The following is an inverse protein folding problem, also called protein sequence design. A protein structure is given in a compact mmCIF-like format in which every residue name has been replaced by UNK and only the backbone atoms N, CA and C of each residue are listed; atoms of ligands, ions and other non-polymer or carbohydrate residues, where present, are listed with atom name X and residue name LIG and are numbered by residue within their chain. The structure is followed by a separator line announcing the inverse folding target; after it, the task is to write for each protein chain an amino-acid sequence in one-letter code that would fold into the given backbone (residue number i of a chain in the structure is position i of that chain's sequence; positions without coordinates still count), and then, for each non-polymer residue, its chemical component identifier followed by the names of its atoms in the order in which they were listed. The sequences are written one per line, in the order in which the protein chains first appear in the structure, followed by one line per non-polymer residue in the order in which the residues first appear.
data_IF_642677120639
#
_entry.id   IF_642677120639
#
_cell.length_a   1.000
_cell.length_b   1.000
_cell.length_c   1.000
_cell.angle_alpha   90.00
_cell.angle_beta   90.00
_cell.angle_gamma   90.00
#
_symmetry.space_group_name_H-M   'P 1'
#
loop_
_entity.id
_entity.type
_entity.pdbx_description
1 polymer ?
#
# COMPACT_ATOMS: atom_id res chain seq x y z
N UNK A 1 -58.50 -4.14 39.79
CA UNK A 1 -57.22 -4.75 39.74
C UNK A 1 -56.08 -4.58 38.73
N UNK A 2 -55.43 -3.68 39.38
CA UNK A 2 -53.77 -3.63 38.73
C UNK A 2 -53.16 -3.61 37.22
N UNK A 3 -52.03 -2.94 36.91
CA UNK A 3 -51.40 -2.29 37.35
C UNK A 3 -50.72 -1.51 35.77
N UNK A 4 -49.80 -0.86 35.71
CA UNK A 4 -48.84 -0.24 34.93
C UNK A 4 -48.01 -1.09 34.40
N UNK A 5 -46.63 -1.12 33.55
CA UNK A 5 -45.77 -0.44 33.16
C UNK A 5 -44.94 -0.67 31.97
N UNK A 6 -44.42 0.39 31.27
CA UNK A 6 -43.03 0.94 30.87
C UNK A 6 -42.36 -0.10 29.70
N UNK A 7 -41.93 0.67 28.97
CA UNK A 7 -40.42 0.87 28.13
C UNK A 7 -40.65 0.27 26.99
N UNK A 8 -39.68 0.47 25.96
CA UNK A 8 -38.40 1.84 26.05
C UNK A 8 -38.66 2.73 24.29
N UNK A 9 -37.84 3.36 24.45
CA UNK A 9 -37.64 4.06 23.47
C UNK A 9 -36.59 3.30 22.68
N UNK A 10 -36.44 2.88 21.41
CA UNK A 10 -35.33 2.43 20.54
C UNK A 10 -34.79 3.72 19.62
N UNK A 11 -33.83 4.55 19.89
CA UNK A 11 -32.85 4.98 19.12
C UNK A 11 -32.67 4.60 17.40
N UNK A 12 -33.44 5.28 16.53
CA UNK A 12 -32.83 4.69 15.28
C UNK A 12 -31.15 5.25 15.10
N UNK A 13 -30.21 4.10 15.18
CA UNK A 13 -28.88 4.47 14.42
C UNK A 13 -29.42 4.49 12.63
N UNK A 14 -29.52 5.57 11.72
CA UNK A 14 -29.05 5.99 10.81
C UNK A 14 -28.04 4.98 10.05
N UNK A 15 -28.22 4.08 9.62
CA UNK A 15 -27.16 3.14 8.95
C UNK A 15 -26.28 3.83 7.27
N UNK A 16 -25.82 5.10 7.31
CA UNK A 16 -25.03 5.33 5.54
C UNK A 16 -24.88 4.18 5.06
N UNK A 17 -25.51 3.91 4.26
CA UNK A 17 -25.05 3.29 3.07
C UNK A 17 -24.52 3.95 2.33
N UNK A 18 -23.02 4.13 2.40
CA UNK A 18 -22.00 4.69 1.14
C UNK A 18 -22.99 3.18 -0.35
N UNK A 19 -23.00 4.44 -1.20
CA UNK A 19 -23.56 3.76 -2.37
C UNK A 19 -22.21 3.28 -3.39
N UNK A 20 -21.94 1.70 -3.25
CA UNK A 20 -21.16 1.20 -4.48
C UNK A 20 -21.33 2.64 -5.50
N UNK A 21 -20.06 2.74 -6.06
CA UNK A 21 -20.16 3.43 -7.08
C UNK A 21 -19.70 1.81 -8.46
N UNK A 22 -20.72 1.45 -8.84
CA UNK A 22 -20.73 0.44 -9.84
C UNK A 22 -20.02 1.32 -10.84
N UNK A 23 -19.09 1.33 -11.52
CA UNK A 23 -18.63 1.59 -13.07
C UNK A 23 -19.30 0.91 -13.60
N UNK A 24 -19.96 1.25 -14.75
CA UNK A 24 -20.92 -0.09 -15.93
C UNK A 24 -19.91 -0.46 -16.62
N UNK A 25 -19.36 -1.65 -15.79
CA UNK A 25 -18.78 -2.66 -17.36
C UNK A 25 -18.79 -2.06 -18.46
N UNK A 26 -19.70 -1.41 -19.11
CA UNK A 26 -20.19 -0.79 -20.42
C UNK A 26 -18.78 -0.34 -21.13
N UNK A 27 -18.52 1.34 -20.13
CA UNK A 27 -17.77 1.73 -21.31
C UNK A 27 -16.62 1.59 -20.98
N UNK A 28 -16.25 0.36 -20.46
CA UNK A 28 -14.87 -0.22 -20.24
C UNK A 28 -14.15 -0.44 -21.89
N UNK A 29 -15.05 -0.65 -22.59
CA UNK A 29 -14.48 -1.48 -23.95
C UNK A 29 -13.69 -0.12 -25.00
N UNK A 30 -13.61 1.08 -24.80
CA UNK A 30 -13.49 2.21 -25.85
C UNK A 30 -12.19 2.97 -25.52
N UNK A 31 -11.20 2.84 -24.89
CA UNK A 31 -10.17 4.11 -24.26
C UNK A 31 -9.09 3.01 -23.55
N UNK A 32 -9.05 1.95 -23.64
CA UNK A 32 -7.51 1.27 -22.57
C UNK A 32 -6.49 1.12 -23.83
N UNK A 33 -5.39 1.49 -23.97
CA UNK A 33 -4.18 0.64 -24.80
C UNK A 33 -3.16 0.54 -23.15
N UNK A 34 -4.06 -0.57 -22.74
CA UNK A 34 -3.01 -0.82 -21.56
C UNK A 34 -1.92 -1.82 -21.79
N UNK A 35 -0.69 -1.94 -20.98
CA UNK A 35 0.21 -2.64 -21.16
C UNK A 35 -0.33 -4.35 -21.44
N UNK A 36 0.89 -4.94 -22.50
CA UNK A 36 0.28 -6.13 -23.03
C UNK A 36 0.56 -7.36 -21.93
N UNK A 37 -0.29 -8.33 -22.02
CA UNK A 37 -0.51 -9.48 -21.14
C UNK A 37 1.06 -9.88 -20.92
N UNK A 38 1.38 -10.30 -19.52
CA UNK A 38 2.69 -10.88 -19.44
C UNK A 38 2.03 -12.11 -19.91
N UNK A 39 2.95 -12.53 -20.77
CA UNK A 39 2.95 -13.99 -21.40
C UNK A 39 3.19 -14.89 -19.77
N UNK A 40 2.34 -15.50 -19.79
CA UNK A 40 2.73 -16.68 -18.73
C UNK A 40 3.93 -17.79 -19.05
N UNK A 41 4.69 -17.14 -19.88
CA UNK A 41 6.31 -17.81 -20.57
C UNK A 41 7.37 -17.28 -19.56
N UNK A 42 8.30 -18.10 -18.86
CA UNK A 42 9.46 -18.16 -17.48
C UNK A 42 8.92 -17.20 -16.84
N UNK A 43 7.93 -18.09 -15.83
CA UNK A 43 8.02 -18.92 -14.46
C UNK A 43 8.91 -20.04 -14.32
N UNK A 44 10.00 -20.86 -14.63
CA UNK A 44 10.64 -21.50 -14.50
C UNK A 44 12.13 -21.52 -13.45
N UNK A 45 12.80 -20.34 -13.50
CA UNK A 45 13.70 -20.09 -12.58
C UNK A 45 13.23 -20.25 -11.10
N UNK A 46 13.76 -20.46 -9.71
CA UNK A 46 13.68 -20.25 -8.62
C UNK A 46 14.36 -19.44 -7.81
N UNK A 47 13.61 -18.37 -7.02
CA UNK A 47 14.14 -17.41 -6.54
C UNK A 47 15.13 -17.71 -5.78
N UNK A 48 15.45 -19.19 -5.15
CA UNK A 48 16.46 -19.66 -4.42
C UNK A 48 18.01 -20.03 -5.43
N UNK A 49 17.55 -19.65 -6.72
CA UNK A 49 18.48 -19.80 -7.29
C UNK A 49 19.44 -18.75 -7.71
N UNK A 50 18.70 -17.78 -7.42
CA UNK A 50 19.28 -15.86 -7.67
C UNK A 50 19.50 -15.62 -6.33
N UNK A 51 18.72 -16.31 -4.82
CA UNK A 51 19.63 -15.82 -3.54
C UNK A 51 20.66 -16.93 -2.96
N UNK A 52 20.79 -17.95 -3.86
CA UNK A 52 22.04 -19.02 -3.97
C UNK A 52 23.41 -18.19 -3.97
N UNK A 53 23.77 -17.49 -5.13
CA UNK A 53 24.85 -16.60 -5.59
C UNK A 53 25.19 -15.34 -4.90
N UNK A 54 24.07 -15.24 -3.36
CA UNK A 54 24.47 -13.85 -2.62
C UNK A 54 24.48 -14.34 -0.92
N UNK A 55 24.60 -15.69 -1.06
CA UNK A 55 24.86 -16.17 0.43
C UNK A 55 25.84 -15.89 0.64
N UNK A 56 26.32 -14.88 2.39
CA UNK A 56 27.25 -14.58 2.44
C UNK A 56 26.93 -13.05 2.19
N UNK A 57 26.54 -12.61 1.72
CA UNK A 57 26.30 -11.25 1.51
C UNK A 57 25.19 -10.72 2.85
N UNK A 58 25.47 -9.93 3.27
CA UNK A 58 24.27 -9.23 4.60
C UNK A 58 23.06 -8.10 3.41
N UNK A 59 23.77 -8.08 2.89
CA UNK A 59 22.46 -7.05 1.42
C UNK A 59 22.37 -7.54 0.70
N UNK A 60 21.12 -7.99 0.30
CA UNK A 60 20.39 -8.26 -0.88
C UNK A 60 20.01 -7.20 -2.32
N UNK A 61 19.67 -6.46 -1.64
CA UNK A 61 19.76 -5.22 -2.69
C UNK A 61 20.59 -4.90 -3.56
N UNK A 62 22.18 -5.45 -3.60
CA UNK A 62 23.04 -5.27 -4.82
C UNK A 62 22.67 -6.70 -5.68
N UNK A 63 21.96 -7.48 -5.53
CA UNK A 63 21.20 -8.54 -6.47
C UNK A 63 20.89 -7.96 -7.60
N UNK A 64 21.75 -8.25 -8.43
CA UNK A 64 20.95 -7.91 -10.34
C UNK A 64 19.94 -9.12 -10.23
N UNK A 65 18.26 -8.97 -9.82
CA UNK A 65 17.53 -9.53 -10.69
C UNK A 65 17.24 -9.81 -12.15
N UNK A 66 17.02 -10.95 -12.42
CA UNK A 66 16.84 -10.82 -13.85
C UNK A 66 15.04 -10.32 -14.22
N UNK A 67 15.60 -9.94 -15.67
CA UNK A 67 14.06 -9.33 -16.25
C UNK A 67 13.17 -9.31 -15.93
N UNK A 68 12.99 -11.00 -16.24
CA UNK A 68 11.62 -11.23 -15.97
C UNK A 68 11.20 -11.66 -14.70
N UNK A 69 12.12 -11.39 -13.59
CA UNK A 69 11.45 -11.26 -12.40
C UNK A 69 10.73 -9.74 -12.41
N UNK A 70 11.30 -8.78 -12.57
CA UNK A 70 11.13 -7.16 -12.58
C UNK A 70 9.26 -6.65 -13.01
N UNK A 71 8.60 -6.29 -12.66
CA UNK A 71 7.64 -5.36 -12.78
C UNK A 71 8.48 -4.43 -13.79
N UNK A 72 7.09 -3.93 -14.77
CA UNK A 72 7.65 -2.50 -15.78
C UNK A 72 7.10 -1.19 -14.75
N UNK A 73 7.69 -1.20 -13.67
CA UNK A 73 7.63 0.00 -12.40
C UNK A 73 8.42 0.23 -11.81
N UNK A 74 9.40 1.29 -11.52
CA UNK A 74 10.44 1.89 -11.47
C UNK A 74 10.29 2.03 -9.63
N UNK A 75 10.76 1.85 -8.56
CA UNK A 75 10.83 2.26 -7.08
C UNK A 75 10.14 3.54 -6.97
N UNK A 76 10.46 4.70 -7.71
CA UNK A 76 9.66 6.17 -7.90
C UNK A 76 8.25 6.13 -8.34
N UNK A 77 8.13 5.18 -9.40
CA UNK A 77 6.77 5.08 -9.61
C UNK A 77 5.44 4.50 -8.57
N UNK A 78 6.37 3.44 -7.96
CA UNK A 78 5.77 2.85 -7.00
C UNK A 78 5.17 3.15 -5.81
N UNK A 79 6.13 4.35 -5.30
CA UNK A 79 5.71 5.32 -4.42
C UNK A 79 4.32 6.04 -4.73
N UNK A 80 3.69 6.38 -5.68
CA UNK A 80 2.60 6.86 -6.20
C UNK A 80 1.51 5.85 -6.42
N UNK A 81 1.83 4.47 -6.04
CA UNK A 81 0.96 3.70 -5.34
C UNK A 81 -0.20 3.87 -4.55
N UNK A 82 0.81 4.51 -3.30
CA UNK A 82 0.19 4.79 -2.04
C UNK A 82 -0.63 6.11 -2.56
N UNK A 83 -0.83 6.60 -3.28
CA UNK A 83 -2.01 7.48 -3.70
C UNK A 83 -2.93 7.03 -4.45
N UNK A 84 -3.31 5.78 -4.31
CA UNK A 84 -4.14 5.02 -4.73
C UNK A 84 -5.35 5.27 -4.20
N UNK A 85 -5.55 5.14 -2.81
CA UNK A 85 -6.73 5.66 -1.99
C UNK A 85 -6.61 6.86 -1.44
N UNK A 86 -6.26 7.98 -2.07
CA UNK A 86 -6.06 8.83 -1.57
C UNK A 86 -7.83 9.88 -1.45
N UNK A 87 -8.73 9.34 -2.20
CA UNK A 87 -9.81 9.75 -1.76
C UNK A 87 -10.32 9.35 -0.68
N UNK A 88 -9.53 8.59 0.23
CA UNK A 88 -10.29 8.33 1.74
C UNK A 88 -9.48 9.42 2.55
N UNK A 89 -8.45 10.37 2.10
CA UNK A 89 -7.94 11.22 2.63
C UNK A 89 -9.02 12.54 2.44
N UNK A 90 -9.45 12.59 1.31
CA UNK A 90 -10.56 14.11 0.91
C UNK A 90 -11.29 14.28 2.04
N UNK A 91 -12.12 12.95 2.41
CA UNK A 91 -13.43 13.81 3.45
C UNK A 91 -13.11 12.55 4.28
N UNK A 92 -12.90 13.12 5.79
CA UNK A 92 -12.32 12.54 6.49
C UNK A 92 -13.99 12.41 7.38
N UNK A 93 -14.09 11.70 7.28
CA UNK A 93 -15.91 11.23 8.01
C UNK A 93 -15.07 10.73 9.62
N UNK A 94 -13.94 9.99 9.35
CA UNK A 94 -13.53 9.39 10.76
C UNK A 94 -12.19 9.08 10.27
N UNK A 95 -11.55 9.86 10.01
CA UNK A 95 -9.96 10.16 9.54
C UNK A 95 -8.79 9.47 9.32
N UNK A 96 -9.51 8.47 10.76
CA UNK A 96 -8.48 7.92 11.55
C UNK A 96 -8.53 6.51 11.53
N UNK A 97 -9.53 6.44 10.74
CA UNK A 97 -9.93 4.55 10.54
C UNK A 97 -9.40 4.91 8.70
N UNK A 98 -9.49 5.69 8.25
CA UNK A 98 -9.58 6.04 6.78
C UNK A 98 -8.03 6.23 6.47
N UNK A 99 -7.25 6.92 7.52
CA UNK A 99 -5.67 6.38 7.85
C UNK A 99 -4.94 5.45 8.25
N UNK A 100 -5.52 4.80 8.51
CA UNK A 100 -5.16 3.28 9.57
C UNK A 100 -5.45 2.35 8.13
N UNK A 101 -6.30 2.21 7.23
CA UNK A 101 -6.38 1.60 6.09
C UNK A 101 -5.26 1.88 5.00
N UNK A 102 -5.39 3.12 5.04
CA UNK A 102 -4.60 4.05 3.71
C UNK A 102 -3.05 3.50 4.42
N UNK A 103 -2.35 3.46 5.64
CA UNK A 103 -1.08 3.81 5.81
C UNK A 103 -0.61 2.05 5.74
N UNK A 104 -1.86 0.52 5.51
CA UNK A 104 -1.27 -0.86 5.59
C UNK A 104 -0.98 -0.81 3.90
N UNK A 105 -1.62 -0.01 3.31
CA UNK A 105 -1.22 -0.35 1.47
C UNK A 105 0.30 -0.54 1.04
N UNK A 106 1.30 -0.26 2.04
CA UNK A 106 2.83 -0.30 1.39
C UNK A 106 3.78 -1.61 0.57
N UNK A 107 4.28 -2.47 1.72
CA UNK A 107 5.28 -3.03 1.31
C UNK A 107 4.94 -4.50 0.47
N UNK A 108 3.59 -5.03 -0.11
CA UNK A 108 3.57 -6.12 -0.37
C UNK A 108 4.03 -6.18 -1.45
N UNK A 109 4.40 -5.18 -3.08
CA UNK A 109 4.83 -5.77 -3.93
C UNK A 109 6.45 -5.28 -4.26
N UNK A 110 7.35 -4.24 -2.91
CA UNK A 110 8.19 -4.13 -3.02
C UNK A 110 9.61 -5.02 -3.89
N UNK A 111 9.11 -6.45 -3.26
CA UNK A 111 10.43 -7.06 -3.96
C UNK A 111 10.46 -8.09 -5.51
N UNK A 112 9.46 -7.19 -6.23
CA UNK A 112 9.07 -7.53 -7.52
C UNK A 112 9.70 -5.98 -8.21
N UNK A 113 10.24 -4.55 -7.57
CA UNK A 113 10.18 -3.62 -8.77
C UNK A 113 11.36 -3.30 -8.42
N UNK A 114 12.22 -3.57 -9.94
CA UNK A 114 13.61 -2.74 -10.22
C UNK A 114 13.62 -1.63 -9.48
N UNK A 115 14.86 -1.48 -8.91
CA UNK A 115 15.52 0.08 -8.41
C UNK A 115 15.76 1.15 -9.22
N UNK A 116 15.35 1.79 -8.98
CA UNK A 116 15.58 3.60 -9.41
C UNK A 116 17.20 3.84 -9.48
N UNK A 117 17.29 4.09 -10.92
CA UNK A 117 18.84 5.05 -11.34
C UNK A 117 19.13 6.14 -10.51
N UNK A 118 19.77 6.71 -9.92
CA UNK A 118 20.50 7.98 -9.56
C UNK A 118 19.86 9.32 -10.21
N UNK A 119 19.36 9.83 -9.55
CA UNK A 119 18.49 11.47 -10.73
C UNK A 119 17.22 10.86 -11.14
N UNK A 120 17.15 9.84 -11.43
CA UNK A 120 15.68 9.29 -11.89
C UNK A 120 14.31 9.93 -11.23
N UNK A 121 13.69 10.54 -11.75
CA UNK A 121 12.45 11.50 -11.46
C UNK A 121 11.28 10.21 -11.93
N UNK A 122 9.86 11.01 -11.45
CA UNK A 122 8.38 10.54 -12.10
C UNK A 122 7.69 11.64 -11.25
N UNK A 123 6.88 12.20 -12.11
CA UNK A 123 5.43 12.62 -12.20
C UNK A 123 4.38 12.29 -12.38
N UNK A 124 3.52 12.84 -11.26
CA UNK A 124 1.97 12.00 -11.78
C UNK A 124 0.95 13.32 -11.11
N UNK A 125 0.32 14.17 -12.38
CA UNK A 125 -0.98 14.66 -11.72
C UNK A 125 -2.29 13.42 -11.91
N UNK A 126 -2.81 13.88 -10.94
CA UNK A 126 -4.56 13.18 -11.20
C UNK A 126 -5.57 14.08 -11.26
N UNK A 127 -5.78 15.34 -12.06
CA UNK A 127 -7.13 16.09 -11.85
C UNK A 127 -8.33 15.01 -11.44
N UNK A 128 -8.11 14.19 -11.48
CA UNK A 128 -9.71 13.47 -11.17
C UNK A 128 -9.67 13.10 -9.98
N UNK A 129 -8.51 12.98 -9.35
CA UNK A 129 -8.16 12.60 -7.87
C UNK A 129 -7.83 14.13 -7.22
N UNK A 130 -7.54 14.87 -7.48
CA UNK A 130 -7.33 15.76 -6.86
C UNK A 130 -5.55 16.30 -6.51
N UNK A 131 -4.53 15.71 -6.71
CA UNK A 131 -3.44 15.85 -6.36
C UNK A 131 -2.16 15.94 -7.63
N UNK A 132 -1.46 16.49 -6.68
CA UNK A 132 -0.33 16.31 -7.85
C UNK A 132 1.35 15.75 -7.08
N UNK A 133 1.80 14.32 -7.71
CA UNK A 133 2.80 13.67 -7.01
C UNK A 133 4.04 14.02 -7.82
N UNK A 134 4.99 13.99 -7.45
CA UNK A 134 6.73 13.72 -7.22
C UNK A 134 7.42 12.97 -7.11
N UNK A 135 8.56 12.48 -7.61
CA UNK A 135 9.16 11.62 -7.07
C UNK A 135 10.68 11.44 -7.35
N UNK A 136 11.46 11.27 -6.77
CA UNK A 136 13.22 11.06 -6.83
C UNK A 136 14.17 10.63 -6.73
N UNK A 137 14.79 9.54 -7.35
CA UNK A 137 15.61 8.49 -6.39
C UNK A 137 17.16 9.30 -6.23
N UNK A 138 17.28 10.12 -4.70
CA UNK A 138 18.23 11.25 -4.34
C UNK A 138 19.35 10.72 -4.02
N UNK A 139 19.64 9.27 -3.64
CA UNK A 139 20.67 8.57 -3.21
C UNK A 139 20.84 7.15 -3.88
N UNK A 140 22.10 7.14 -4.72
CA UNK A 140 22.35 5.55 -4.89
C UNK A 140 22.89 4.82 -3.93
N UNK A 141 23.63 4.94 -2.77
CA UNK A 141 24.78 4.12 -1.92
C UNK A 141 24.06 4.93 -0.45
N UNK A 142 23.40 4.93 0.17
CA UNK A 142 22.46 3.57 0.15
C UNK A 142 21.32 4.00 -1.00
N UNK A 143 20.26 3.49 -1.43
CA UNK A 143 19.85 3.57 -2.44
C UNK A 143 18.58 4.21 -1.67
N UNK A 144 18.41 5.82 -2.07
CA UNK A 144 17.17 6.66 -1.18
C UNK A 144 16.31 6.98 -2.21
N UNK A 145 14.82 6.79 -2.33
CA UNK A 145 14.12 7.49 -2.98
C UNK A 145 13.16 8.66 -2.33
N UNK A 146 12.97 9.39 -2.71
CA UNK A 146 11.66 10.71 -1.90
C UNK A 146 10.66 11.00 -2.40
N UNK A 147 10.01 11.19 -1.79
CA UNK A 147 8.35 11.47 -2.64
C UNK A 147 7.55 12.68 -2.07
N UNK A 148 7.21 13.58 -2.67
CA UNK A 148 6.00 14.62 -2.43
C UNK A 148 5.15 15.03 -2.87
N UNK A 149 3.72 14.47 -2.22
CA UNK A 149 2.31 14.58 -3.04
C UNK A 149 1.94 15.66 -2.42
N UNK A 150 0.98 16.50 -3.15
CA UNK A 150 0.06 17.70 -2.72
C UNK A 150 -1.34 18.21 -3.48
N UNK A 151 -2.22 18.58 -2.25
CA UNK A 151 -3.87 18.10 -2.67
C UNK A 151 -4.15 19.56 -1.83
N UNK A 152 -5.45 20.22 -2.71
CA UNK A 152 -6.20 20.73 -2.00
C UNK A 152 -6.22 20.48 -0.65
N UNK A 153 -6.95 19.59 0.12
CA UNK A 153 -6.96 19.55 1.29
C UNK A 153 -5.41 18.87 1.84
N UNK A 154 -4.50 18.22 1.55
CA UNK A 154 -3.73 17.41 2.24
C UNK A 154 -2.27 17.59 1.54
N UNK A 155 -1.20 17.31 2.53
CA UNK A 155 0.27 17.27 1.82
C UNK A 155 0.98 16.24 2.02
N UNK A 156 1.30 14.91 1.14
CA UNK A 156 1.98 13.79 1.70
C UNK A 156 3.22 13.71 1.22
N UNK A 157 4.34 13.04 2.02
CA UNK A 157 5.60 12.95 1.85
C UNK A 157 6.42 12.44 2.54
N UNK A 158 7.78 11.31 2.23
CA UNK A 158 8.41 11.02 2.83
C UNK A 158 9.30 10.14 1.72
N UNK A 159 10.25 9.42 2.41
CA UNK A 159 11.39 8.75 1.97
C UNK A 159 11.54 7.74 2.06
N UNK A 160 11.89 6.53 1.09
CA UNK A 160 12.27 5.11 1.56
C UNK A 160 13.51 4.22 1.43
N UNK A 161 13.79 3.79 1.90
CA UNK A 161 15.30 3.41 1.74
C UNK A 161 15.40 1.42 1.76
N UNK A 162 15.20 0.86 1.00
CA UNK A 162 14.76 -0.55 0.98
C UNK A 162 16.10 -1.19 1.36
N UNK A 163 15.76 -2.41 2.23
CA UNK A 163 16.95 -3.36 2.84
C UNK A 163 16.32 -4.41 2.83
N UNK A 164 17.12 -5.81 2.36
CA UNK A 164 16.47 -7.17 2.23
C UNK A 164 17.89 -8.06 2.97
N UNK A 165 17.18 -8.49 3.76
CA UNK A 165 18.14 -9.57 4.51
C UNK A 165 17.58 -10.79 4.76
N UNK A 166 18.66 -11.93 4.19
CA UNK A 166 18.74 -13.47 4.19
C UNK A 166 18.55 -13.95 5.16
N UNK A 167 17.59 -15.06 5.65
CA UNK A 167 17.87 -15.41 6.96
C UNK A 167 17.39 -17.01 6.60
N UNK A 168 18.07 -17.56 5.85
CA UNK A 168 18.23 -19.26 5.49
C UNK A 168 17.02 -20.00 4.70
N UNK A 169 15.41 -19.84 5.16
CA UNK A 169 14.22 -20.17 4.05
C UNK A 169 13.51 -18.86 4.27
N UNK A 170 13.63 -17.81 4.74
CA UNK A 170 12.90 -16.26 4.54
C UNK A 170 13.84 -15.24 4.13
N UNK A 171 13.09 -14.18 3.26
CA UNK A 171 14.08 -12.80 3.35
C UNK A 171 12.88 -11.81 4.11
N UNK A 172 13.55 -11.15 4.76
CA UNK A 172 13.08 -9.52 5.23
C UNK A 172 13.30 -8.92 4.12
N UNK A 173 12.32 -7.86 3.79
CA UNK A 173 12.29 -6.51 3.40
C UNK A 173 11.62 -5.27 4.48
N UNK A 174 12.98 -4.81 4.92
CA UNK A 174 12.72 -3.53 5.67
C UNK A 174 12.39 -2.62 4.65
N UNK A 175 11.15 -1.88 4.36
CA UNK A 175 11.33 -0.40 3.77
C UNK A 175 12.37 0.74 4.05
N UNK A 176 12.63 0.75 5.22
CA UNK A 176 12.90 1.62 5.81
C UNK A 176 12.04 3.02 5.72
N UNK A 177 11.20 3.01 5.57
CA UNK A 177 10.23 4.21 4.90
C UNK A 177 9.93 5.07 6.14
N UNK A 178 9.79 6.27 5.79
CA UNK A 178 8.71 7.12 7.06
C UNK A 178 8.15 8.39 6.01
N UNK A 179 7.28 8.20 6.38
CA UNK A 179 5.73 8.53 5.76
C UNK A 179 5.40 10.04 7.24
N UNK A 180 5.04 11.10 5.93
CA UNK A 180 4.20 12.17 6.94
C UNK A 180 3.00 12.76 5.95
N UNK A 181 2.02 12.55 6.41
CA UNK A 181 0.52 13.40 6.09
C UNK A 181 0.41 14.76 6.99
N UNK A 182 0.46 15.38 6.09
CA UNK A 182 -0.79 16.96 6.84
C UNK A 182 -1.86 16.89 6.26
N UNK A 183 -3.11 16.94 7.15
CA UNK A 183 -4.18 17.88 6.59
C UNK A 183 -3.89 18.90 6.67
N UNK A 184 -4.24 19.83 6.05
CA UNK A 184 -4.35 21.38 6.22
C UNK A 184 -5.50 21.86 6.84
N UNK A 185 -6.49 21.51 6.07
CA UNK A 185 -7.61 21.71 7.42
C UNK A 185 -8.11 21.59 8.66
N UNK A 186 -7.91 20.72 8.71
CA UNK A 186 -7.19 20.12 10.31
C UNK A 186 -6.05 20.94 11.36
N UNK A 187 -5.07 20.79 10.98
CA UNK A 187 -3.79 21.41 11.16
C UNK A 187 -3.63 20.54 12.30
N UNK A 188 -3.75 19.20 11.60
CA UNK A 188 -3.51 18.05 12.04
C UNK A 188 -2.37 17.08 10.99
N UNK A 189 -0.88 16.58 11.73
CA UNK A 189 0.28 15.55 11.12
C UNK A 189 0.30 14.47 11.39
N UNK A 190 0.13 13.64 10.58
CA UNK A 190 0.33 12.28 10.97
C UNK A 190 1.92 11.22 10.45
N UNK A 191 2.66 10.89 10.96
CA UNK A 191 3.67 10.16 11.08
C UNK A 191 3.93 8.61 11.33
N UNK A 192 4.64 7.82 10.36
CA UNK A 192 4.67 6.47 10.62
C UNK A 192 5.76 6.05 9.70
N UNK A 193 6.21 4.89 10.08
CA UNK A 193 7.30 4.04 9.49
C UNK A 193 6.50 2.85 9.00
N UNK A 194 6.86 2.93 7.82
CA UNK A 194 6.80 1.11 7.02
C UNK A 194 6.98 -0.45 7.96
N UNK A 195 6.08 -1.20 7.95
CA UNK A 195 6.19 -2.53 8.30
C UNK A 195 7.38 -3.14 7.85
N UNK A 196 7.96 -4.29 8.17
CA UNK A 196 8.59 -5.10 7.27
C UNK A 196 8.22 -6.17 6.59
N UNK A 197 8.23 -6.30 5.65
CA UNK A 197 7.62 -7.74 4.93
C UNK A 197 8.56 -8.79 4.85
N UNK A 198 8.23 -9.82 5.47
CA UNK A 198 8.93 -11.36 4.54
C UNK A 198 8.45 -12.22 4.01
N UNK A 199 8.78 -12.52 3.10
CA UNK A 199 8.70 -13.72 2.05
C UNK A 199 9.52 -14.93 2.54
N UNK A 200 8.21 -15.99 2.63
CA UNK A 200 8.74 -17.31 3.42
C UNK A 200 9.14 -18.54 2.14
N UNK A 201 9.41 -19.81 2.58
CA UNK A 201 9.27 -20.71 1.99
C UNK A 201 10.21 -20.86 1.05
N UNK A 202 11.28 -19.68 0.67
CA UNK A 202 12.37 -19.24 -0.55
C UNK A 202 13.03 -20.66 -1.11
N UNK A 203 13.49 -21.87 -0.81
CA UNK A 203 14.25 -22.81 -0.59
C UNK A 203 13.29 -24.03 -1.38
N UNK A 204 12.28 -24.37 -0.20
CA UNK A 204 11.11 -25.02 -0.69
C UNK A 204 10.15 -25.36 -1.54
N UNK A 205 9.97 -23.85 -1.80
CA UNK A 205 8.70 -23.77 -2.76
C UNK A 205 7.91 -23.38 -2.15
N UNK A 206 6.64 -23.35 -2.91
CA UNK A 206 5.07 -22.32 -2.10
C UNK A 206 5.58 -21.07 -0.96
N UNK A 207 6.37 -20.04 -1.99
CA UNK A 207 6.32 -18.76 -1.82
C UNK A 207 4.89 -18.17 -1.02
N UNK A 208 4.99 -17.85 0.36
CA UNK A 208 3.81 -16.74 0.56
C UNK A 208 4.46 -15.57 1.55
N UNK A 209 3.95 -14.61 1.48
CA UNK A 209 4.39 -13.29 2.13
C UNK A 209 3.25 -13.11 3.58
N UNK A 210 3.78 -12.60 4.45
CA UNK A 210 3.44 -11.82 5.55
C UNK A 210 4.11 -10.31 5.70
N UNK A 211 3.24 -9.41 6.42
CA UNK A 211 3.80 -8.03 7.09
C UNK A 211 4.37 -8.79 8.28
N UNK A 212 5.62 -7.79 8.89
CA UNK A 212 6.10 -8.58 10.43
C UNK A 212 6.04 -6.76 10.69
N UNK A 213 5.86 -6.89 12.16
CA UNK A 213 5.67 -6.14 13.10
C UNK A 213 4.69 -5.06 13.44
N UNK A 214 4.54 -3.85 14.48
CA UNK A 214 3.94 -3.31 14.65
C UNK A 214 4.10 -2.06 14.30
N UNK A 215 2.73 -1.48 12.96
CA UNK A 215 2.71 0.10 12.80
C UNK A 215 2.16 0.53 13.45
N UNK A 216 2.88 1.67 13.75
CA UNK A 216 2.02 3.18 15.01
C UNK A 216 2.71 4.44 14.02
N UNK A 217 1.31 4.88 13.87
CA UNK A 217 1.11 6.22 13.89
C UNK A 217 0.98 6.84 14.60
N UNK A 218 1.53 7.97 15.07
CA UNK A 218 1.84 9.44 15.63
C UNK A 218 0.95 10.36 15.01
N UNK A 219 0.40 11.02 15.75
CA UNK A 219 -0.61 12.48 15.43
C UNK A 219 0.34 13.74 16.52
N UNK A 220 0.11 14.76 15.54
CA UNK A 220 0.28 15.96 15.86
C UNK A 220 -0.47 17.27 15.56
N UNK A 221 -0.94 17.73 16.41
CA UNK A 221 -1.42 19.12 16.14
C UNK A 221 -0.65 19.98 15.99
N UNK A 222 -0.24 21.31 15.09
CA UNK A 222 0.92 22.12 14.61
C UNK A 222 2.11 21.02 15.27
N UNK A 223 2.54 21.68 16.00
CA UNK A 223 4.19 21.50 16.64
C UNK A 223 4.21 20.38 18.10
N UNK A 224 2.79 19.94 18.18
CA UNK A 224 2.66 19.27 19.25
C UNK A 224 2.33 17.39 19.43
N UNK A 225 3.30 16.47 19.96
CA UNK A 225 2.59 15.28 19.56
C UNK A 225 1.21 15.35 20.66
N UNK A 226 0.38 14.52 19.96
CA UNK A 226 -0.76 13.96 20.91
C UNK A 226 -0.51 13.05 21.67
N UNK A 227 -1.71 12.26 22.29
CA UNK A 227 -1.45 11.07 23.33
C UNK A 227 -1.83 10.20 22.36
N UNK A 228 -2.16 10.41 20.63
CA UNK A 228 -3.14 9.62 20.07
C UNK A 228 -1.98 8.70 19.11
N UNK A 229 -2.21 7.50 19.45
CA UNK A 229 -1.66 6.23 19.03
C UNK A 229 -3.00 5.00 18.17
N UNK A 230 -2.04 4.86 16.75
CA UNK A 230 -2.55 4.00 15.58
C UNK A 230 -1.73 2.91 15.92
N UNK A 231 -2.19 1.40 16.64
CA UNK A 231 -1.41 0.32 16.67
C UNK A 231 -1.58 -0.76 15.44
N UNK A 232 -1.19 -1.24 14.36
CA UNK A 232 -1.80 -2.41 13.58
C UNK A 232 -0.71 -3.62 13.80
N UNK A 233 -0.69 -4.33 14.45
CA UNK A 233 -0.27 -5.70 14.76
C UNK A 233 -0.53 -7.04 13.04
N UNK A 234 0.38 -7.53 12.46
CA UNK A 234 0.10 -8.40 11.91
C UNK A 234 0.13 -10.13 12.57
N UNK A 235 -0.54 -10.24 12.45
CA UNK A 235 -0.73 -12.24 12.91
C UNK A 235 -0.70 -13.08 11.92
N UNK A 236 0.67 -13.56 11.75
CA UNK A 236 0.59 -14.93 10.92
C UNK A 236 0.00 -16.40 11.77
N UNK A 237 -1.82 -16.58 11.28
CA UNK A 237 -2.04 -17.63 11.88
C UNK A 237 -2.11 -19.02 11.46
N UNK A 238 -0.82 -19.46 11.42
CA UNK A 238 -1.18 -21.35 11.17
C UNK A 238 0.49 -20.92 9.52
N UNK A 239 1.44 -22.09 10.27
CA UNK A 239 2.44 -22.15 9.36
C UNK A 239 1.74 -22.60 7.78
N UNK A 240 0.96 -22.75 7.32
CA UNK A 240 0.42 -23.35 6.03
C UNK A 240 -0.49 -22.73 5.51
N UNK A 241 -1.86 -21.69 6.45
CA UNK A 241 -2.94 -20.94 5.92
C UNK A 241 -2.18 -19.37 6.91
N UNK A 242 -1.71 -18.44 6.33
CA UNK A 242 -1.76 -17.21 6.65
C UNK A 242 -2.64 -16.42 6.57
N UNK A 243 -3.84 -16.96 7.62
CA UNK A 243 -4.95 -15.78 7.61
C UNK A 243 -4.20 -14.35 7.83
N UNK A 244 -4.07 -13.52 6.55
CA UNK A 244 -3.29 -12.44 6.54
C UNK A 244 -3.62 -11.54 7.04
N UNK A 245 -3.79 -11.77 8.01
CA UNK A 245 -4.77 -10.70 9.52
C UNK A 245 -4.01 -9.60 9.95
N UNK A 246 -4.76 -8.42 9.88
CA UNK A 246 -4.42 -7.25 10.81
C UNK A 246 -5.22 -7.00 12.18
N UNK A 247 -4.54 -6.87 13.07
CA UNK A 247 -5.79 -6.81 14.54
C UNK A 247 -4.91 -5.51 14.91
N UNK A 248 -5.18 -4.60 15.43
CA UNK A 248 -4.85 -3.24 15.69
C UNK A 248 -5.94 -1.95 16.79
N UNK A 249 -5.84 -0.75 16.98
CA UNK A 249 -6.69 -0.29 17.98
C UNK A 249 -5.94 1.25 17.68
N UNK A 250 -7.25 1.89 17.98
CA UNK A 250 -6.89 3.56 18.54
C UNK A 250 -6.84 4.03 19.40
N UNK A 251 -5.89 4.30 19.94
CA UNK A 251 -5.83 4.60 21.40
C UNK A 251 -5.83 6.23 21.54
N UNK A 252 -6.77 7.07 22.98
CA UNK A 252 -6.09 8.21 23.18
C UNK A 252 -5.45 7.79 24.43
N UNK A 253 -3.88 7.94 25.34
CA UNK A 253 -3.25 8.18 25.94
C UNK A 253 -3.10 6.40 25.94
N UNK A 254 -3.58 6.15 26.92
CA UNK A 254 -3.82 4.46 27.70
C UNK A 254 -5.20 3.83 27.09
N UNK A 255 -6.41 4.84 26.41
CA UNK A 255 -7.57 4.27 26.54
C UNK A 255 -7.93 3.91 25.06
N UNK A 256 -8.33 2.77 24.96
CA UNK A 256 -8.92 2.62 23.85
C UNK A 256 -9.98 2.89 23.16
N UNK A 257 -10.30 3.87 22.00
CA UNK A 257 -11.05 4.32 21.67
C UNK A 257 -11.69 3.92 21.01
N UNK A 258 -11.31 2.84 19.76
CA UNK A 258 -11.68 1.64 18.72
C UNK A 258 -10.65 0.44 18.88
N UNK A 259 -11.00 -0.79 17.62
CA UNK A 259 -10.56 -1.68 17.45
C UNK A 259 -10.51 -1.90 16.07
N UNK A 260 -9.62 -2.18 15.30
CA UNK A 260 -9.22 -2.28 14.00
C UNK A 260 -9.14 -3.59 13.53
N UNK A 261 -9.49 -4.25 12.67
CA UNK A 261 -9.43 -5.81 12.28
C UNK A 261 -9.93 -5.80 10.92
N UNK A 262 -9.00 -7.20 10.52
CA UNK A 262 -9.50 -7.67 8.84
C UNK A 262 -8.52 -8.36 8.25
N UNK A 263 -8.31 -8.48 7.00
CA UNK A 263 -7.04 -9.28 6.41
C UNK A 263 -6.36 -8.45 5.20
N UNK A 264 -5.37 -7.84 5.04
CA UNK A 264 -4.24 -6.81 4.88
C UNK A 264 -4.52 -6.93 3.30
N UNK A 265 -4.51 -7.68 2.96
CA UNK A 265 -4.96 -8.15 1.49
C UNK A 265 -6.56 -7.75 0.68
N UNK A 266 -7.33 -7.87 1.83
CA UNK A 266 -8.99 -8.07 1.14
C UNK A 266 -9.47 -6.66 1.62
N UNK A 267 -9.69 -6.77 3.28
CA UNK A 267 -10.27 -5.71 3.60
C UNK A 267 -9.95 -5.43 4.95
N UNK A 268 -10.14 -4.39 5.29
CA UNK A 268 -10.42 -3.72 7.14
C UNK A 268 -11.17 -3.07 7.56
N UNK A 269 -11.80 -3.09 8.67
CA UNK A 269 -12.75 -3.16 9.14
C UNK A 269 -12.68 -2.44 10.83
N UNK A 270 -13.44 -1.66 11.33
CA UNK A 270 -13.50 -1.43 12.72
C UNK A 270 -14.53 -1.04 13.77
N UNK A 271 -14.39 -1.31 14.47
CA UNK A 271 -15.52 -1.35 15.95
C UNK A 271 -15.07 -0.86 16.78
N UNK A 272 -16.07 -0.52 18.04
CA UNK A 272 -15.86 0.10 19.58
C UNK A 272 -15.52 -1.11 19.97
N UNK A 273 -14.35 -0.77 21.04
CA UNK A 273 -13.82 -1.87 21.95
C UNK A 273 -14.36 -2.96 22.26
N UNK A 274 -15.67 -2.80 22.99
CA UNK A 274 -16.87 -3.81 23.71
C UNK A 274 -17.26 -4.76 22.93
N UNK A 275 -17.60 -3.96 21.15
CA UNK A 275 -18.02 -5.23 20.59
C UNK A 275 -17.13 -5.80 19.39
N UNK A 276 -15.56 -5.62 20.02
CA UNK A 276 -14.33 -6.53 19.60
C UNK A 276 -14.05 -8.02 19.51
N UNK A 277 -14.69 -8.88 18.71
CA UNK A 277 -14.76 -10.30 19.50
C UNK A 277 -13.93 -11.11 17.98
N UNK A 278 -11.91 -11.12 18.33
CA UNK A 278 -11.41 -12.16 17.32
C UNK A 278 -11.73 -13.38 17.14
N UNK A 279 -12.23 -14.42 17.41
CA UNK A 279 -12.95 -15.05 16.81
C UNK A 279 -13.59 -14.93 16.05
N UNK A 280 -14.26 -13.96 15.73
CA UNK A 280 -15.49 -13.79 14.68
C UNK A 280 -15.51 -12.29 13.86
N UNK A 281 -14.17 -12.70 13.19
CA UNK A 281 -14.10 -11.62 12.33
C UNK A 281 -14.59 -11.26 10.58
N UNK A 282 -15.71 -12.47 10.58
CA UNK A 282 -16.66 -12.01 9.83
C UNK A 282 -18.39 -11.76 10.76
N UNK A 283 -18.76 -12.09 11.38
CA UNK A 283 -19.61 -11.20 11.88
C UNK A 283 -20.50 -10.40 12.10
N UNK A 284 -19.45 -9.17 12.57
CA UNK A 284 -19.58 -7.95 12.68
C UNK A 284 -18.98 -6.81 11.68
N UNK A 285 -19.85 -6.69 10.63
CA UNK A 285 -19.06 -5.40 9.96
C UNK A 285 -19.98 -4.21 9.89
N UNK A 286 -18.62 -3.28 10.42
CA UNK A 286 -19.68 -1.49 10.61
C UNK A 286 -18.91 -1.05 9.64
N UNK A 287 -17.40 -1.10 8.79
CA UNK A 287 -16.91 -0.24 8.22
C UNK A 287 -15.89 -1.09 7.39
N UNK A 288 -16.08 -1.10 5.70
CA UNK A 288 -15.44 -2.02 5.12
C UNK A 288 -14.87 -1.31 3.81
N UNK A 289 -13.28 -1.11 4.04
CA UNK A 289 -12.93 -0.79 2.27
C UNK A 289 -12.09 -2.03 1.93
N UNK A 290 -12.62 -2.19 0.84
CA UNK A 290 -11.95 -3.35 0.14
C UNK A 290 -11.11 -2.86 -0.64
N UNK A 291 -9.82 -3.86 -0.67
CA UNK A 291 -8.75 -3.40 -1.98
C UNK A 291 -8.35 -3.46 -3.05
N UNK A 292 -8.21 -2.52 -4.15
CA UNK A 292 -8.69 -2.82 -5.60
C UNK A 292 -8.30 -4.19 -5.88
N UNK A 293 -9.06 -4.15 -6.72
CA UNK A 293 -9.02 -5.75 -7.43
C UNK A 293 -7.42 -5.49 -8.75
N UNK A 294 -6.77 -6.98 -8.55
CA UNK A 294 -5.16 -7.13 -9.43
C UNK A 294 -6.25 -7.88 -11.02
N UNK A 295 -5.18 -7.65 -11.51
CA UNK A 295 -5.18 -8.82 -12.63
C UNK A 295 -3.77 -9.44 -12.65
N UNK A 296 -4.22 -10.89 -12.88
CA UNK A 296 -2.92 -11.56 -12.73
C UNK A 296 -2.42 -11.90 -14.08
N UNK A 297 -2.36 -11.21 -14.94
CA UNK A 297 -2.82 -11.24 -16.77
C UNK A 297 -1.25 -10.07 -16.65
N UNK A 298 -1.81 -9.28 -15.54
CA UNK A 298 -0.66 -7.88 -15.34
C UNK A 298 0.03 -7.33 -14.15
N UNK A 299 0.77 -9.12 -14.10
CA UNK A 299 1.52 -8.98 -12.93
C UNK A 299 1.13 -8.68 -11.67
N UNK A 300 -0.20 -8.70 -11.30
CA UNK A 300 -1.40 -8.24 -10.36
C UNK A 300 -1.43 -7.66 -10.30
N UNK A 301 -1.20 -6.44 -11.28
CA UNK A 301 -1.08 -4.83 -10.99
C UNK A 301 -2.54 -4.65 -10.67
N UNK A 302 -2.82 -3.62 -10.31
CA UNK A 302 -4.40 -2.68 -9.69
C UNK A 302 -4.39 -2.02 -11.00
N UNK A 303 -5.64 -1.53 -11.62
CA UNK A 303 -5.34 -0.34 -12.66
C UNK A 303 -5.03 0.84 -12.46
N UNK A 304 -4.58 1.21 -10.99
CA UNK A 304 -4.19 2.40 -10.62
C UNK A 304 -2.13 2.52 -10.95
N UNK A 305 -2.10 1.09 -10.96
CA UNK A 305 -0.39 0.69 -11.07
C UNK A 305 -0.14 0.80 -12.34
N UNK A 306 -1.05 -0.23 -13.17
CA UNK A 306 -1.32 -0.09 -14.76
C UNK A 306 -0.76 1.25 -15.66
N UNK A 307 -1.81 2.41 -14.84
CA UNK A 307 -1.67 3.51 -15.44
C UNK A 307 -0.18 4.09 -14.99
N UNK A 308 0.88 3.75 -14.27
CA UNK A 308 1.55 4.76 -13.88
C UNK A 308 2.97 5.05 -14.84
N UNK A 309 2.97 3.81 -15.63
CA UNK A 309 3.86 4.07 -16.96
C UNK A 309 3.48 4.50 -17.90
N UNK A 310 2.38 4.98 -18.31
CA UNK A 310 1.35 4.96 -19.72
C UNK A 310 1.57 6.35 -19.61
N UNK A 311 1.84 6.52 -21.57
CA UNK A 311 2.70 8.02 -22.08
C UNK A 311 1.89 8.49 -22.61
N UNK A 312 0.67 8.38 -22.89
CA UNK A 312 -0.36 8.29 -24.24
C UNK A 312 -1.38 9.56 -23.12
N UNK A 313 -1.35 9.60 -21.94
CA UNK A 313 -2.02 10.57 -21.11
C UNK A 313 -1.29 11.46 -21.13
N UNK A 314 0.01 12.08 -21.11
CA UNK A 314 0.75 12.75 -20.17
C UNK A 314 1.76 13.51 -21.79
N UNK A 315 2.13 14.94 -21.75
CA UNK A 315 2.74 15.01 -23.11
C UNK A 315 4.60 15.05 -22.50
N UNK A 316 4.59 14.36 -23.80
CA UNK A 316 6.30 13.43 -22.90
C UNK A 316 7.01 14.65 -23.52
N UNK A 317 6.46 15.95 -24.58
CA UNK A 317 7.44 16.83 -24.94
C UNK A 317 7.81 17.86 -23.22
N UNK A 318 7.04 17.01 -22.38
CA UNK A 318 7.25 18.11 -21.37
C UNK A 318 7.99 17.69 -19.99
N UNK A 319 7.64 16.64 -20.03
CA UNK A 319 8.57 15.58 -19.08
C UNK A 319 9.96 16.06 -18.88
N UNK A 320 10.74 16.06 -17.86
CA UNK A 320 11.82 16.03 -17.74
C UNK A 320 12.28 14.78 -18.48
N UNK A 321 13.83 15.01 -19.25
CA UNK A 321 14.46 13.61 -19.21
C UNK A 321 14.57 12.56 -18.84
N UNK A 322 15.28 12.96 -16.93
CA UNK A 322 14.55 12.04 -15.63
C UNK A 322 13.56 11.30 -15.56
N UNK A 323 12.52 11.28 -16.30
CA UNK A 323 11.42 10.94 -15.94
C UNK A 323 11.44 9.29 -16.11
N UNK A 324 10.84 8.46 -15.23
CA UNK A 324 10.82 7.32 -15.62
C UNK A 324 10.27 6.66 -16.85
N UNK A 325 9.09 7.01 -17.18
CA UNK A 325 8.53 6.42 -18.89
C UNK A 325 9.58 6.84 -19.66
N UNK A 326 10.56 7.43 -19.75
CA UNK A 326 11.58 7.73 -21.05
C UNK A 326 12.70 6.58 -20.61
N UNK A 327 12.73 5.75 -19.62
CA UNK A 327 13.84 4.79 -18.96
C UNK A 327 13.48 4.08 -20.29
N UNK A 328 14.76 3.65 -20.77
CA UNK A 328 14.85 2.52 -22.33
C UNK A 328 14.57 0.82 -21.78
N UNK A 329 15.01 0.95 -20.74
CA UNK A 329 14.70 -0.58 -20.16
C UNK A 329 13.53 -0.79 -19.86
N UNK A 330 12.22 0.43 -19.06
CA UNK A 330 10.72 -0.14 -19.75
C UNK A 330 9.97 -0.39 -20.65
N UNK A 331 10.95 0.46 -22.20
CA UNK A 331 10.11 0.56 -23.26
C UNK A 331 10.34 -0.93 -23.95
N UNK A 332 11.65 -1.29 -23.80
CA UNK A 332 11.56 -2.78 -24.00
C UNK A 332 10.97 -3.76 -23.84
N UNK A 333 10.50 -3.62 -22.44
CA UNK A 333 9.10 -4.90 -21.72
C UNK A 333 8.01 -4.76 -22.17
N UNK A 334 7.78 -3.28 -23.12
CA UNK A 334 6.27 -2.76 -23.27
C UNK A 334 6.58 -3.68 -24.89
N UNK A 335 7.46 -3.85 -25.78
CA UNK A 335 7.61 -4.39 -27.25
C UNK A 335 8.69 -5.50 -27.44
N UNK A 336 8.82 -5.66 -25.74
CA UNK A 336 8.57 -7.70 -26.14
C UNK A 336 7.78 -8.57 -25.87
N UNK A 337 6.62 -7.89 -25.43
CA UNK A 337 5.35 -8.42 -25.74
C UNK A 337 4.37 -8.05 -26.87
N UNK A 338 4.41 -9.31 -28.20
CA UNK A 338 4.11 -8.79 -29.26
C UNK A 338 2.57 -9.02 -29.24
#
# INVERSE_FOLDING_TARGET
MVALKNNKLTKSSKTVLLHSLEIPNTVLCCFYSGPSPCQNAIKNMSIWSMIKSAIGRLDLTRLTVPINYNEPLSLVQRLAENMQMSHLIEKPSDARIELSVWSISEPSRLPHCPASVLCETYELERADLGFRFVAEQVSHHPPVSAFHCNAASFEFFGTIAPKMSFYGRSITIDPQACFTLRLTSLNETYTWKAVSCVVRNIILGNLFMALAGTLTVKQYVGDSETDMQFRLTYTDTKANDAELLVVGEILSGIARIRSIYGNWMTYIASCSPDQFVFDDFRANFRLHCDKASTLSEFYDFTYFAMMLNERDRVDIGRLPRTDSRLRFGFLEFRDLCP
#
